data_IF_544871788129
#
_entry.id   IF_544871788129
#
_cell.length_a   1.000
_cell.length_b   1.000
_cell.length_c   1.000
_cell.angle_alpha   90.00
_cell.angle_beta   90.00
_cell.angle_gamma   90.00
#
_symmetry.space_group_name_H-M   'P 1'
#
loop_
_entity.id
_entity.type
_entity.pdbx_description
1 polymer ?
#
# COMPACT_ATOMS: atom_id res chain seq x y z
N UNK A 1 4.12 -51.24 -21.24
CA UNK A 1 4.85 -50.43 -21.93
C UNK A 1 4.90 -49.12 -21.58
N UNK A 2 7.00 -49.03 -21.49
CA UNK A 2 7.17 -47.59 -20.60
C UNK A 2 7.96 -46.63 -22.12
N UNK A 3 7.77 -45.74 -22.27
CA UNK A 3 8.48 -44.67 -23.33
C UNK A 3 9.57 -44.23 -21.75
N UNK A 4 10.40 -44.12 -22.75
CA UNK A 4 11.81 -43.32 -22.04
C UNK A 4 11.27 -41.90 -22.41
N UNK A 5 11.64 -41.18 -21.20
CA UNK A 5 11.68 -39.65 -22.34
C UNK A 5 12.27 -38.93 -23.36
N UNK A 6 12.03 -38.72 -24.10
CA UNK A 6 12.31 -38.11 -25.38
C UNK A 6 13.45 -37.11 -25.66
N UNK A 7 14.45 -36.95 -26.10
CA UNK A 7 15.62 -36.00 -26.52
C UNK A 7 15.19 -35.05 -27.62
N UNK A 8 15.46 -34.15 -27.09
CA UNK A 8 15.18 -32.88 -27.97
C UNK A 8 16.68 -32.19 -28.35
N UNK A 9 16.49 -32.43 -29.89
CA UNK A 9 17.59 -31.76 -30.64
C UNK A 9 17.58 -30.58 -31.39
N UNK A 10 18.48 -29.62 -30.90
CA UNK A 10 18.27 -28.44 -32.04
C UNK A 10 19.18 -28.10 -32.70
N UNK A 11 18.66 -27.74 -34.40
CA UNK A 11 19.89 -27.54 -35.13
C UNK A 11 19.91 -25.77 -34.98
N UNK A 12 21.73 -25.74 -35.11
CA UNK A 12 22.09 -24.18 -34.46
C UNK A 12 23.00 -23.61 -36.06
N UNK A 13 22.39 -22.53 -36.93
CA UNK A 13 22.90 -22.19 -37.74
C UNK A 13 24.80 -21.84 -37.69
N UNK A 14 25.63 -22.38 -38.81
CA UNK A 14 27.46 -21.90 -38.75
C UNK A 14 27.14 -20.32 -38.14
N UNK A 15 26.32 -19.38 -38.44
CA UNK A 15 26.61 -18.23 -38.08
C UNK A 15 26.71 -17.94 -36.58
N UNK A 16 26.43 -18.81 -35.93
CA UNK A 16 26.52 -18.53 -34.13
C UNK A 16 27.88 -19.55 -33.86
N UNK A 17 28.57 -18.24 -33.45
CA UNK A 17 29.84 -19.11 -32.58
C UNK A 17 29.35 -19.90 -31.68
N UNK A 18 29.54 -20.86 -31.28
CA UNK A 18 29.23 -21.85 -30.47
C UNK A 18 30.28 -21.10 -29.24
N UNK A 19 30.97 -20.69 -29.01
CA UNK A 19 31.93 -19.56 -28.15
C UNK A 19 31.03 -18.36 -27.66
N UNK A 20 30.13 -17.77 -28.61
CA UNK A 20 29.07 -16.69 -27.84
C UNK A 20 28.83 -16.92 -26.46
N UNK A 21 28.89 -16.14 -25.93
CA UNK A 21 28.61 -16.18 -24.42
C UNK A 21 27.17 -16.01 -23.88
N UNK A 22 26.39 -17.57 -24.27
CA UNK A 22 24.65 -17.69 -24.15
C UNK A 22 24.09 -17.88 -23.02
N UNK A 23 24.48 -17.21 -21.69
CA UNK A 23 24.70 -17.76 -20.29
C UNK A 23 23.08 -16.86 -19.98
N UNK A 24 22.79 -17.18 -19.57
CA UNK A 24 21.45 -16.47 -19.34
C UNK A 24 22.15 -14.52 -18.29
N UNK A 25 21.30 -13.67 -18.85
CA UNK A 25 21.66 -12.63 -18.15
C UNK A 25 20.90 -12.08 -17.25
N UNK A 26 21.18 -11.84 -16.23
CA UNK A 26 20.03 -12.33 -14.89
C UNK A 26 19.65 -10.71 -14.27
N UNK A 27 18.27 -10.46 -14.60
CA UNK A 27 17.10 -9.21 -13.63
C UNK A 27 16.75 -9.67 -12.63
N UNK A 28 17.16 -9.05 -11.44
CA UNK A 28 16.52 -9.39 -10.30
C UNK A 28 15.42 -8.37 -9.86
N UNK A 29 14.70 -8.44 -8.97
CA UNK A 29 13.50 -7.61 -8.35
C UNK A 29 13.31 -7.87 -7.39
N UNK A 30 13.08 -6.86 -6.25
CA UNK A 30 13.24 -7.08 -4.70
C UNK A 30 11.58 -6.71 -4.57
N UNK A 31 10.83 -6.90 -3.00
CA UNK A 31 9.92 -7.12 -3.10
C UNK A 31 9.04 -5.51 -2.91
N UNK A 32 8.13 -5.15 -3.27
CA UNK A 32 7.53 -4.40 -2.78
C UNK A 32 7.06 -3.51 -1.57
N UNK A 33 7.57 -2.56 -0.78
CA UNK A 33 7.36 -1.87 0.05
C UNK A 33 5.59 -2.05 0.95
N UNK A 34 5.32 -1.88 -0.20
CA UNK A 34 3.78 -2.18 -0.25
C UNK A 34 3.41 -3.71 0.37
N UNK A 35 3.58 -4.35 -0.31
CA UNK A 35 3.36 -5.79 -0.11
C UNK A 35 3.75 -5.98 1.07
N UNK A 36 5.00 -5.61 1.40
CA UNK A 36 5.10 -5.87 2.94
C UNK A 36 4.84 -5.31 4.44
N UNK A 37 4.36 -4.38 3.79
CA UNK A 37 3.42 -3.55 4.91
C UNK A 37 2.13 -3.91 5.06
N UNK A 38 1.52 -4.55 3.68
CA UNK A 38 0.03 -4.52 3.79
C UNK A 38 -0.38 -6.31 4.16
N UNK A 39 0.48 -6.83 3.45
CA UNK A 39 0.10 -8.12 3.09
C UNK A 39 1.41 -9.07 4.12
N UNK A 40 2.32 -8.42 4.73
CA UNK A 40 3.56 -9.07 5.77
C UNK A 40 3.69 -10.49 4.44
N UNK A 41 4.10 -10.13 3.91
CA UNK A 41 4.76 -11.04 3.12
C UNK A 41 6.00 -10.12 1.92
N UNK A 42 6.76 -10.75 1.33
CA UNK A 42 7.27 -10.39 -0.10
C UNK A 42 7.94 -10.85 -0.91
N UNK A 43 7.77 -10.80 -2.48
CA UNK A 43 7.81 -11.43 -3.16
C UNK A 43 8.73 -10.95 -3.85
N UNK A 44 10.37 -12.00 -3.52
CA UNK A 44 11.35 -11.94 -5.08
C UNK A 44 11.22 -12.21 -6.36
N UNK A 45 11.40 -11.84 -7.86
CA UNK A 45 11.62 -11.89 -8.79
C UNK A 45 13.09 -12.40 -9.39
N UNK A 46 13.30 -13.07 -10.24
CA UNK A 46 14.48 -13.67 -10.61
C UNK A 46 13.88 -13.79 -12.07
N UNK A 47 14.51 -12.97 -13.04
CA UNK A 47 14.30 -12.75 -14.46
C UNK A 47 15.67 -13.07 -15.30
N UNK A 48 15.83 -14.37 -15.90
CA UNK A 48 16.55 -14.78 -16.48
C UNK A 48 16.38 -14.89 -18.22
N UNK A 49 17.53 -13.42 -18.74
CA UNK A 49 16.91 -13.16 -20.19
C UNK A 49 18.75 -13.65 -21.45
N UNK A 50 17.99 -13.70 -22.39
CA UNK A 50 18.81 -13.47 -23.49
C UNK A 50 19.71 -15.12 -23.76
N UNK A 51 19.13 -16.38 -22.05
CA UNK A 51 19.82 -17.86 -23.04
C UNK A 51 19.52 -18.53 -23.75
N UNK A 52 20.35 -19.15 -24.58
CA UNK A 52 20.35 -19.83 -25.57
C UNK A 52 21.43 -21.67 -24.76
N UNK A 53 20.86 -22.97 -24.92
CA UNK A 53 19.51 -23.46 -25.66
C UNK A 53 18.32 -22.83 -24.26
N UNK A 54 16.85 -23.83 -24.29
CA UNK A 54 16.28 -23.15 -23.78
C UNK A 54 16.25 -23.98 -22.62
N UNK A 55 17.41 -24.88 -21.88
CA UNK A 55 17.05 -26.01 -20.33
C UNK A 55 18.04 -24.80 -19.54
N UNK A 56 17.76 -24.14 -18.39
CA UNK A 56 17.62 -24.26 -17.67
C UNK A 56 17.13 -24.12 -16.21
N UNK A 57 18.25 -24.04 -15.29
CA UNK A 57 17.50 -25.11 -13.96
C UNK A 57 17.37 -24.16 -12.99
N UNK A 58 16.76 -23.29 -12.26
CA UNK A 58 16.62 -22.23 -11.30
C UNK A 58 15.86 -22.86 -9.82
N UNK A 59 17.12 -22.28 -8.93
CA UNK A 59 16.87 -22.48 -7.69
C UNK A 59 17.77 -21.57 -6.61
N UNK A 60 16.39 -22.12 -5.67
CA UNK A 60 16.50 -20.20 -4.37
C UNK A 60 16.96 -21.48 -3.29
N UNK A 61 17.88 -20.69 -2.46
CA UNK A 61 18.61 -20.70 -1.29
C UNK A 61 18.83 -19.23 -0.56
N UNK A 62 18.17 -19.47 1.18
CA UNK A 62 18.78 -18.35 2.04
C UNK A 62 20.31 -18.24 1.93
N UNK A 63 21.31 -17.30 2.16
CA UNK A 63 22.61 -17.14 2.41
C UNK A 63 23.59 -17.80 3.10
N UNK A 64 22.77 -18.15 4.11
CA UNK A 64 23.85 -19.20 4.98
C UNK A 64 23.67 -20.58 5.07
N UNK A 65 22.51 -21.35 4.15
CA UNK A 65 21.59 -22.20 3.84
C UNK A 65 21.89 -22.69 3.40
N UNK A 66 22.44 -24.64 3.36
CA UNK A 66 22.34 -25.26 2.16
C UNK A 66 20.93 -25.92 1.52
N UNK A 67 19.95 -25.38 1.91
CA UNK A 67 18.70 -25.95 1.89
C UNK A 67 17.91 -25.32 0.36
N UNK A 68 17.61 -25.92 -0.07
CA UNK A 68 16.63 -25.49 -1.25
C UNK A 68 15.46 -25.15 -1.02
N UNK A 69 14.82 -23.90 -1.29
CA UNK A 69 13.85 -23.16 -1.15
C UNK A 69 12.86 -23.49 -2.22
N UNK A 70 11.75 -23.88 -1.68
CA UNK A 70 10.10 -24.04 -3.30
C UNK A 70 10.23 -22.46 -3.40
N UNK A 71 10.19 -22.31 -4.61
CA UNK A 71 10.03 -21.42 -5.71
C UNK A 71 9.15 -21.50 -7.00
N UNK A 72 8.32 -20.95 -7.21
CA UNK A 72 7.02 -20.89 -8.59
C UNK A 72 8.28 -20.23 -9.77
N UNK A 73 7.60 -21.00 -10.72
CA UNK A 73 8.21 -20.96 -11.88
C UNK A 73 7.65 -20.28 -13.07
N UNK A 74 8.10 -19.80 -14.15
CA UNK A 74 7.42 -19.47 -14.92
C UNK A 74 7.74 -20.16 -16.09
N UNK A 75 6.87 -20.32 -17.10
CA UNK A 75 7.04 -21.16 -18.70
C UNK A 75 8.00 -20.56 -19.54
N UNK A 76 9.35 -21.30 -20.33
CA UNK A 76 10.33 -20.46 -20.81
C UNK A 76 9.38 -20.10 -21.75
N UNK A 77 9.92 -18.85 -22.62
CA UNK A 77 9.34 -18.17 -23.06
C UNK A 77 10.75 -17.48 -24.41
N UNK A 78 10.32 -17.93 -25.73
CA UNK A 78 10.85 -17.54 -26.82
C UNK A 78 10.70 -16.02 -27.03
N UNK A 79 11.80 -15.38 -27.24
CA UNK A 79 11.41 -14.26 -27.42
C UNK A 79 11.87 -13.27 -28.82
N UNK A 80 13.47 -14.01 -29.30
CA UNK A 80 13.40 -13.69 -30.69
C UNK A 80 14.51 -14.88 -31.25
N UNK A 81 15.51 -15.11 -30.72
CA UNK A 81 16.82 -16.44 -31.41
C UNK A 81 17.21 -16.88 -29.95
N UNK A 82 16.58 -15.99 -28.76
CA UNK A 82 17.26 -16.58 -27.43
C UNK A 82 15.83 -16.83 -26.42
N UNK A 83 15.62 -17.40 -25.43
CA UNK A 83 14.84 -17.40 -24.01
C UNK A 83 15.00 -16.12 -23.02
N UNK A 84 13.76 -16.58 -22.43
CA UNK A 84 13.37 -15.80 -21.45
C UNK A 84 12.85 -17.27 -20.34
N UNK A 85 13.00 -16.46 -18.75
CA UNK A 85 12.83 -17.34 -17.87
C UNK A 85 12.16 -16.92 -16.49
N UNK A 86 11.67 -17.14 -15.82
CA UNK A 86 11.53 -16.45 -14.67
C UNK A 86 10.93 -17.15 -13.48
N UNK A 87 11.35 -17.14 -12.29
CA UNK A 87 10.94 -17.63 -11.31
C UNK A 87 10.64 -16.47 -10.07
N UNK A 88 9.96 -16.91 -8.88
CA UNK A 88 9.39 -15.59 -7.79
C UNK A 88 9.20 -16.45 -6.75
N UNK A 89 9.79 -16.13 -5.38
CA UNK A 89 9.72 -16.42 -4.19
C UNK A 89 9.31 -15.38 -3.16
N UNK A 90 7.91 -16.49 -2.57
CA UNK A 90 7.16 -15.68 -1.66
C UNK A 90 7.30 -15.66 -0.28
N UNK A 91 7.72 -15.08 0.62
CA UNK A 91 8.33 -15.00 1.99
C UNK A 91 7.49 -14.05 3.27
N UNK A 92 7.60 -14.81 4.06
CA UNK A 92 6.87 -14.32 5.03
C UNK A 92 8.03 -13.16 5.63
N UNK A 93 7.30 -12.05 6.46
CA UNK A 93 8.17 -10.47 6.96
C UNK A 93 9.40 -10.95 8.23
N UNK A 94 8.84 -11.85 8.59
CA UNK A 94 9.97 -12.70 9.33
C UNK A 94 11.55 -13.43 8.85
N UNK A 95 11.08 -13.52 7.09
CA UNK A 95 12.43 -14.67 6.41
C UNK A 95 12.60 -13.51 5.28
N UNK A 96 11.89 -11.90 5.42
CA UNK A 96 12.38 -11.27 3.80
C UNK A 96 13.51 -10.61 4.56
N UNK A 97 14.03 -10.06 6.12
CA UNK A 97 15.43 -9.80 6.38
C UNK A 97 16.48 -10.63 6.60
N UNK A 98 16.26 -12.25 5.48
CA UNK A 98 17.16 -13.04 5.29
C UNK A 98 17.59 -12.40 4.15
N UNK A 99 19.01 -12.46 3.29
CA UNK A 99 19.62 -12.17 2.53
C UNK A 99 19.29 -14.01 1.70
N UNK A 100 18.50 -13.68 0.66
CA UNK A 100 17.86 -14.94 -0.26
C UNK A 100 19.04 -14.63 -1.43
N UNK A 101 19.33 -16.02 -2.22
CA UNK A 101 20.09 -16.10 -3.67
C UNK A 101 19.60 -16.95 -4.61
N UNK A 102 19.08 -16.19 -5.67
CA UNK A 102 18.94 -17.24 -6.54
C UNK A 102 19.86 -17.80 -7.53
N UNK A 103 19.79 -19.12 -7.65
CA UNK A 103 21.20 -19.54 -8.30
C UNK A 103 20.72 -20.56 -9.95
N UNK A 104 20.89 -20.27 -10.45
CA UNK A 104 20.99 -20.37 -12.15
C UNK A 104 21.93 -21.12 -12.65
N UNK A 105 21.62 -22.67 -12.92
CA UNK A 105 22.34 -24.07 -13.78
C UNK A 105 22.00 -24.12 -15.80
N UNK A 106 23.03 -23.19 -16.36
CA UNK A 106 22.48 -23.47 -17.54
C UNK A 106 23.45 -24.43 -18.73
N UNK A 107 23.21 -25.07 -19.51
CA UNK A 107 23.39 -25.71 -20.15
C UNK A 107 24.67 -25.63 -20.76
N UNK A 108 25.37 -24.32 -21.44
CA UNK A 108 26.53 -24.28 -22.42
C UNK A 108 27.38 -23.41 -21.39
N UNK A 109 27.11 -23.49 -19.86
CA UNK A 109 28.19 -23.22 -19.51
C UNK A 109 29.33 -24.41 -19.47
N UNK A 110 30.55 -23.58 -19.87
CA UNK A 110 31.61 -24.08 -19.80
C UNK A 110 32.59 -24.01 -18.72
N UNK A 111 32.52 -25.04 -18.14
CA UNK A 111 33.30 -24.68 -16.37
C UNK A 111 32.23 -25.91 -15.29
N UNK A 112 30.96 -25.86 -15.53
CA UNK A 112 29.81 -26.33 -14.36
C UNK A 112 29.77 -25.72 -13.23
N UNK A 113 29.99 -24.67 -13.32
CA UNK A 113 30.19 -23.29 -12.22
C UNK A 113 28.91 -23.25 -12.21
N UNK A 114 28.00 -23.01 -11.20
CA UNK A 114 26.84 -22.46 -10.81
C UNK A 114 26.80 -20.87 -10.80
N UNK A 115 25.86 -20.07 -11.41
CA UNK A 115 25.86 -19.08 -11.46
C UNK A 115 24.92 -18.73 -10.41
N UNK A 116 25.65 -17.44 -9.76
CA UNK A 116 24.94 -16.91 -8.52
C UNK A 116 24.67 -15.49 -8.67
N UNK A 117 23.11 -15.39 -8.14
CA UNK A 117 23.54 -13.62 -7.76
C UNK A 117 22.72 -13.61 -6.23
N UNK A 118 23.39 -13.01 -5.31
CA UNK A 118 22.70 -12.47 -3.95
C UNK A 118 22.04 -11.97 -4.37
N UNK A 119 21.04 -11.48 -3.29
CA UNK A 119 20.20 -10.53 -3.04
C UNK A 119 21.18 -9.84 -2.10
N UNK A 120 20.95 -8.31 -2.26
CA UNK A 120 21.49 -7.39 -1.14
C UNK A 120 20.24 -7.09 0.02
N UNK A 121 20.92 -7.59 1.44
CA UNK A 121 19.81 -7.63 2.44
C UNK A 121 18.87 -6.32 2.08
N UNK A 122 17.58 -6.47 2.08
CA UNK A 122 16.55 -4.77 2.47
C UNK A 122 16.50 -4.54 3.87
N UNK A 123 17.01 -5.06 5.02
CA UNK A 123 17.23 -4.49 5.97
C UNK A 123 17.46 -3.51 6.56
N UNK A 124 18.24 -2.46 5.96
CA UNK A 124 18.69 -0.81 5.48
C UNK A 124 17.56 -0.33 5.15
N UNK A 125 17.12 -0.86 4.35
CA UNK A 125 16.05 0.19 4.05
C UNK A 125 14.68 0.06 5.07
N UNK A 126 14.32 -1.40 5.39
CA UNK A 126 13.38 -1.74 6.06
C UNK A 126 13.58 -0.76 7.56
N UNK A 127 14.61 -0.87 8.14
CA UNK A 127 14.98 0.02 9.49
C UNK A 127 14.93 1.19 9.50
N UNK A 128 15.41 1.90 8.53
CA UNK A 128 15.32 3.57 7.80
C UNK A 128 12.91 3.85 8.07
N UNK A 129 12.49 2.80 7.06
CA UNK A 129 11.17 3.78 6.84
C UNK A 129 10.50 2.78 7.93
N UNK A 130 10.65 2.00 8.85
CA UNK A 130 10.18 1.78 10.63
C UNK A 130 10.53 2.63 11.38
N UNK A 131 12.17 3.40 10.99
CA UNK A 131 12.32 4.68 11.87
C UNK A 131 11.46 5.81 11.25
N UNK A 132 11.36 6.16 10.19
CA UNK A 132 10.73 7.32 9.53
C UNK A 132 8.96 6.84 9.80
N UNK A 133 8.37 6.17 10.31
CA UNK A 133 7.44 5.95 10.43
C UNK A 133 6.90 5.79 12.22
N UNK A 134 8.58 5.73 13.30
CA UNK A 134 8.58 5.80 14.23
C UNK A 134 8.30 7.57 14.28
N UNK A 135 9.32 8.12 13.32
CA UNK A 135 9.80 10.35 13.73
C UNK A 135 7.85 10.68 12.98
N UNK A 136 7.40 9.95 12.10
CA UNK A 136 6.04 10.54 12.02
C UNK A 136 5.06 10.53 12.85
N UNK A 137 4.44 9.79 13.38
CA UNK A 137 4.02 9.10 14.45
C UNK A 137 4.45 10.09 15.66
N UNK A 138 5.31 10.35 15.90
CA UNK A 138 5.85 11.25 17.37
C UNK A 138 5.62 12.87 16.88
N UNK A 139 5.76 12.72 15.91
CA UNK A 139 5.04 14.43 15.33
C UNK A 139 3.46 14.75 15.08
N UNK A 140 2.69 14.02 14.73
CA UNK A 140 1.29 13.60 14.86
C UNK A 140 0.85 13.65 16.08
N UNK A 141 1.30 13.25 16.85
CA UNK A 141 0.62 13.07 18.46
C UNK A 141 0.83 14.10 18.91
N UNK A 142 1.79 15.60 18.83
CA UNK A 142 1.36 16.91 19.84
C UNK A 142 0.97 17.57 18.79
N UNK A 143 0.55 17.22 17.39
CA UNK A 143 -0.53 18.24 16.21
C UNK A 143 -1.78 17.76 16.52
N UNK A 144 -2.17 16.32 16.49
CA UNK A 144 -3.66 15.93 17.38
C UNK A 144 -3.97 16.57 18.37
N UNK A 145 -3.17 16.47 19.30
CA UNK A 145 -4.10 16.91 20.47
C UNK A 145 -3.76 18.99 20.90
N UNK A 146 -2.29 19.48 19.80
CA UNK A 146 -3.05 20.83 19.50
C UNK A 146 -4.63 21.06 18.77
N UNK A 147 -5.00 20.01 17.99
CA UNK A 147 -6.38 20.04 17.11
C UNK A 147 -7.23 19.96 17.79
N UNK A 148 -7.09 19.13 18.55
CA UNK A 148 -8.37 19.08 19.75
C UNK A 148 -8.47 19.89 20.61
N UNK A 149 -6.93 20.54 21.47
CA UNK A 149 -7.55 21.87 22.20
C UNK A 149 -8.25 22.80 21.37
N UNK A 150 -7.39 23.47 20.08
CA UNK A 150 -8.31 24.06 19.24
C UNK A 150 -9.74 23.82 19.31
N UNK A 151 -9.93 22.74 18.78
CA UNK A 151 -11.46 22.43 17.92
C UNK A 151 -12.55 22.32 20.04
N UNK A 152 -12.25 22.37 20.87
CA UNK A 152 -12.47 22.51 22.32
C UNK A 152 -13.06 23.94 22.43
N UNK A 153 -11.93 24.52 22.50
CA UNK A 153 -12.10 26.26 22.63
C UNK A 153 -12.97 26.73 21.68
N UNK A 154 -12.90 26.29 20.72
CA UNK A 154 -13.77 27.26 19.54
C UNK A 154 -15.30 26.96 19.70
N UNK A 155 -15.77 25.17 20.06
CA UNK A 155 -16.78 24.55 20.50
C UNK A 155 -17.32 25.58 21.73
N UNK A 156 -16.36 25.99 23.15
CA UNK A 156 -16.87 26.71 24.12
C UNK A 156 -17.26 27.83 23.56
N UNK A 157 -16.57 28.36 23.21
CA UNK A 157 -16.96 30.07 22.34
C UNK A 157 -18.08 30.74 21.73
N UNK A 158 -18.32 29.33 20.87
CA UNK A 158 -19.64 29.37 19.97
C UNK A 158 -20.69 29.48 21.50
N UNK A 159 -20.55 28.12 21.81
CA UNK A 159 -21.61 28.08 23.48
C UNK A 159 -21.81 29.26 24.14
N UNK A 160 -20.86 29.62 24.45
CA UNK A 160 -20.51 31.03 25.30
C UNK A 160 -21.78 32.28 24.75
N UNK A 161 -20.81 32.62 23.13
CA UNK A 161 -21.85 33.48 22.71
C UNK A 161 -22.89 32.79 21.95
N UNK A 162 -23.75 32.10 21.81
CA UNK A 162 -24.76 31.19 21.78
C UNK A 162 -25.79 31.56 23.29
N UNK A 163 -25.50 31.26 24.06
CA UNK A 163 -25.67 31.35 25.38
C UNK A 163 -26.05 33.04 25.59
N UNK A 164 -25.09 33.79 25.41
CA UNK A 164 -25.42 35.31 25.94
C UNK A 164 -26.12 35.69 24.81
N UNK A 165 -26.44 35.18 23.53
CA UNK A 165 -27.58 35.84 22.35
C UNK A 165 -28.90 35.38 23.16
N UNK A 166 -29.48 34.45 23.64
CA UNK A 166 -30.31 33.71 24.20
C UNK A 166 -30.69 34.66 25.65
N UNK A 167 -30.00 34.91 26.81
CA UNK A 167 -30.17 35.37 27.45
C UNK A 167 -30.42 37.27 27.20
N UNK A 168 -30.01 38.12 26.05
CA UNK A 168 -30.31 38.95 25.58
C UNK A 168 -31.89 39.29 25.36
N UNK A 169 -32.15 38.12 24.36
CA UNK A 169 -33.72 37.99 23.81
C UNK A 169 -34.65 37.67 24.57
N UNK A 170 -34.78 36.87 25.41
CA UNK A 170 -35.37 36.55 26.57
C UNK A 170 -35.20 37.78 27.25
N UNK A 171 -34.17 38.17 27.91
CA UNK A 171 -34.38 39.66 28.82
C UNK A 171 -35.19 41.13 28.02
N UNK A 172 -34.85 40.91 26.43
CA UNK A 172 -35.79 41.71 25.76
C UNK A 172 -37.04 41.70 25.61
N UNK A 173 -37.46 40.29 25.42
CA UNK A 173 -38.68 40.03 25.43
C UNK A 173 -39.78 40.26 26.84
N UNK A 174 -39.19 40.08 28.13
CA UNK A 174 -39.17 40.30 29.33
C UNK A 174 -39.70 41.70 29.92
N UNK A 175 -38.85 42.50 29.60
CA UNK A 175 -38.67 43.62 29.40
C UNK A 175 -38.99 44.42 28.58
N UNK A 176 -39.72 44.24 27.39
CA UNK A 176 -40.20 44.48 26.33
C UNK A 176 -42.01 43.90 26.78
N UNK A 177 -42.50 44.75 27.89
CA UNK A 177 -43.98 44.76 27.77
C UNK A 177 -44.37 45.62 27.33
N UNK A 178 -45.56 45.18 26.21
CA UNK A 178 -45.86 46.67 25.76
C UNK A 178 -46.49 47.05 26.51
N UNK A 179 -46.48 48.22 27.35
CA UNK A 179 -47.58 49.06 27.46
C UNK A 179 -48.64 49.56 26.53
N UNK A 180 -49.46 48.56 25.93
CA UNK A 180 -50.65 48.37 25.52
C UNK A 180 -51.54 47.91 26.66
N UNK A 181 -51.97 48.85 27.68
CA UNK A 181 -52.83 48.70 28.50
C UNK A 181 -54.42 48.80 27.52
N UNK A 182 -54.85 47.84 26.92
CA UNK A 182 -56.12 47.65 26.49
C UNK A 182 -57.09 48.31 27.80
N UNK A 183 -56.94 49.47 27.15
CA UNK A 183 -58.36 50.53 28.20
C UNK A 183 -59.34 49.94 27.84
N UNK A 184 -60.43 49.68 28.97
CA UNK A 184 -61.84 48.47 29.10
C UNK A 184 -62.46 49.90 28.62
N UNK A 185 -63.22 49.47 27.32
CA UNK A 185 -64.62 49.25 26.71
C UNK A 185 -64.93 49.17 25.09
N UNK A 186 -65.27 48.42 24.47
CA UNK A 186 -65.71 48.03 23.25
C UNK A 186 -64.46 47.59 22.07
N UNK A 187 -64.33 45.90 22.02
CA UNK A 187 -64.46 45.80 20.40
C UNK A 187 -64.75 44.89 20.29
N UNK A 188 -66.27 44.64 19.96
CA UNK A 188 -66.98 43.81 19.11
C UNK A 188 -67.41 44.08 17.50
N UNK A 189 -67.38 42.81 17.21
CA UNK A 189 -67.34 42.48 15.51
C UNK A 189 -66.17 42.72 14.79
N UNK A 190 -66.13 41.26 14.17
CA UNK A 190 -65.55 41.22 12.88
C UNK A 190 -64.57 40.42 12.47
N UNK A 191 -65.24 39.26 12.57
CA UNK A 191 -64.23 37.94 12.07
C UNK A 191 -64.79 38.11 10.30
N UNK A 192 -63.43 37.46 9.68
CA UNK A 192 -63.12 36.20 9.50
C UNK A 192 -61.97 35.49 8.68
N UNK A 193 -61.02 34.21 9.20
CA UNK A 193 -60.82 33.12 9.43
C UNK A 193 -59.14 33.41 8.43
N UNK A 194 -58.27 32.63 9.34
CA UNK A 194 -56.74 32.64 8.55
C UNK A 194 -56.45 31.79 7.21
N UNK A 195 -55.31 32.16 6.57
CA UNK A 195 -54.33 31.40 7.51
C UNK A 195 -52.49 31.95 7.19
N UNK A 196 -51.95 31.36 7.52
CA UNK A 196 -50.53 31.12 7.85
C UNK A 196 -48.99 32.71 7.21
N UNK A 197 -48.85 32.79 8.50
CA UNK A 197 -47.42 33.40 8.92
C UNK A 197 -46.77 33.89 9.70
N UNK A 198 -45.87 33.51 10.45
CA UNK A 198 -45.01 34.04 11.58
C UNK A 198 -45.99 34.84 12.75
N UNK A 199 -45.84 33.88 13.48
CA UNK A 199 -45.59 34.69 15.33
C UNK A 199 -45.09 33.35 15.85
N UNK A 200 -44.19 33.66 16.95
CA UNK A 200 -43.75 34.44 18.01
C UNK A 200 -43.99 33.87 19.23
N UNK A 201 -43.59 33.26 19.75
CA UNK A 201 -43.15 33.39 21.69
C UNK A 201 -44.64 32.91 22.27
N UNK A 202 -44.61 31.59 22.46
CA UNK A 202 -45.41 30.90 23.41
C UNK A 202 -44.54 30.67 24.65
N UNK A 203 -44.84 31.29 25.89
CA UNK A 203 -45.91 30.97 26.64
C UNK A 203 -45.95 32.10 27.60
#
# INVERSE_FOLDING_TARGET
>A
MVFAEGTKVIVTPPDRSLDADTSPKPTLFLPSMAEIKFDRTGTYLCLLENFFPDVVKIDWKEKNSKRILISQQGNTMKTKDTYMKYTWLTRTKKSINKEHKCIFTHETNKGGVDHEIAFHSMKKELAVIDSIEASLKDENDPLQLQLANTSAYYTYVILLVKSMFYTIIITYCLLGRPALCCNEKSCNTWWPKAPLFFTGCFR
#
